data_IF_879918844310
#
_entry.id   IF_879918844310
#
_cell.length_a   1.000
_cell.length_b   1.000
_cell.length_c   1.000
_cell.angle_alpha   90.00
_cell.angle_beta   90.00
_cell.angle_gamma   90.00
#
_symmetry.space_group_name_H-M   'P 1'
#
loop_
_entity.id
_entity.type
_entity.pdbx_description
1 polymer ?
#
# COMPACT_ATOMS: atom_id res chain seq x y z
N UNK A 1 20.44 -5.38 12.69
CA UNK A 1 19.01 -6.60 13.27
C UNK A 1 18.11 -5.82 11.89
N UNK A 2 17.97 -5.10 11.41
CA UNK A 2 16.98 -4.69 10.48
C UNK A 2 16.81 -5.56 9.27
N UNK A 3 18.00 -5.59 8.63
CA UNK A 3 17.57 -6.07 7.04
C UNK A 3 17.45 -7.43 6.80
N UNK A 4 17.59 -8.43 8.27
CA UNK A 4 16.39 -9.86 8.04
C UNK A 4 15.37 -9.55 8.15
N UNK A 5 14.61 -8.69 9.40
CA UNK A 5 12.93 -8.03 9.12
C UNK A 5 12.55 -7.44 8.15
N UNK A 6 13.11 -7.00 7.14
CA UNK A 6 12.59 -6.25 5.77
C UNK A 6 12.69 -7.42 4.66
N UNK A 7 14.02 -8.59 4.41
CA UNK A 7 13.54 -9.61 4.06
C UNK A 7 12.72 -10.70 4.10
N UNK A 8 12.25 -10.47 5.54
CA UNK A 8 10.85 -11.48 6.26
C UNK A 8 9.84 -11.06 5.91
N UNK A 9 10.03 -9.56 5.70
CA UNK A 9 8.54 -8.92 5.57
C UNK A 9 7.84 -9.03 3.85
N UNK A 10 8.69 -8.95 3.18
CA UNK A 10 8.50 -9.05 1.63
C UNK A 10 8.54 -10.38 1.33
N UNK A 11 9.75 -11.75 1.87
CA UNK A 11 9.14 -13.28 1.46
C UNK A 11 7.92 -13.54 2.52
N UNK A 12 7.30 -12.20 2.95
CA UNK A 12 5.61 -13.33 3.39
C UNK A 12 5.00 -12.65 2.56
N UNK A 13 5.22 -11.77 1.47
CA UNK A 13 4.43 -11.00 0.88
C UNK A 13 4.61 -11.96 -0.76
N UNK A 14 5.52 -12.23 -0.91
CA UNK A 14 6.18 -13.27 -1.76
C UNK A 14 5.41 -14.62 -1.52
N UNK A 15 5.69 -15.00 -0.05
CA UNK A 15 4.88 -16.13 -0.10
C UNK A 15 3.40 -15.84 0.01
N UNK A 16 3.15 -15.21 0.50
CA UNK A 16 1.03 -15.06 0.56
C UNK A 16 1.03 -14.88 -1.14
N UNK A 17 1.70 -14.57 -2.16
CA UNK A 17 1.11 -14.53 -3.77
C UNK A 17 1.94 -16.16 -4.30
N UNK A 18 2.45 -16.56 -3.45
CA UNK A 18 2.89 -17.88 -4.20
C UNK A 18 1.77 -18.78 -4.20
N UNK A 19 1.87 -18.95 -2.39
CA UNK A 19 0.49 -19.60 -2.07
C UNK A 19 -1.40 -19.43 -2.63
N UNK A 20 -1.32 -18.07 -2.68
CA UNK A 20 -2.46 -17.70 -3.88
C UNK A 20 -2.61 -18.37 -5.31
N UNK A 21 -1.33 -18.47 -5.70
CA UNK A 21 -1.23 -19.00 -7.47
C UNK A 21 -1.64 -20.84 -7.11
N UNK A 22 -0.99 -21.47 -6.24
CA UNK A 22 -1.28 -23.17 -5.94
C UNK A 22 -2.09 -22.93 -5.53
N UNK A 23 -3.09 -22.53 -4.71
CA UNK A 23 -4.60 -22.44 -4.72
C UNK A 23 -5.57 -21.92 -5.66
N UNK A 24 -5.26 -21.28 -6.79
CA UNK A 24 -5.89 -21.11 -7.86
C UNK A 24 -5.92 -22.14 -9.00
N UNK A 25 -4.78 -22.73 -9.16
CA UNK A 25 -4.27 -23.81 -9.64
C UNK A 25 -5.41 -25.12 -9.18
N UNK A 26 -6.00 -25.56 -8.46
CA UNK A 26 -6.40 -26.39 -7.79
C UNK A 26 -7.80 -26.07 -8.04
N UNK A 27 -8.56 -24.49 -8.22
CA UNK A 27 -9.76 -24.63 -8.04
C UNK A 27 -10.59 -25.06 -9.66
N UNK A 28 -11.55 -26.11 -9.41
CA UNK A 28 -12.13 -27.05 -10.52
C UNK A 28 -13.39 -25.88 -11.09
N UNK A 29 -13.34 -24.42 -11.12
CA UNK A 29 -14.57 -23.87 -11.58
C UNK A 29 -14.02 -23.54 -13.47
N UNK A 30 -15.14 -22.79 -13.67
CA UNK A 30 -14.83 -22.05 -15.51
C UNK A 30 -13.94 -21.03 -14.98
N UNK A 31 -13.85 -20.85 -16.38
CA UNK A 31 -12.49 -19.80 -16.45
C UNK A 31 -12.73 -18.49 -15.66
N UNK A 32 -14.43 -18.05 -15.84
CA UNK A 32 -15.12 -16.71 -15.20
C UNK A 32 -14.76 -16.91 -14.19
N UNK A 33 -14.98 -18.38 -12.97
CA UNK A 33 -15.10 -18.11 -12.10
C UNK A 33 -13.63 -18.16 -11.23
N UNK A 34 -12.91 -18.73 -12.14
CA UNK A 34 -11.49 -18.35 -11.79
C UNK A 34 -10.82 -17.22 -11.66
N UNK A 35 -11.22 -16.40 -12.58
CA UNK A 35 -10.68 -15.10 -12.83
C UNK A 35 -11.36 -14.27 -11.91
N UNK A 36 -12.79 -14.31 -11.45
CA UNK A 36 -13.45 -13.34 -10.45
C UNK A 36 -12.82 -13.84 -9.20
N UNK A 37 -12.74 -15.08 -8.87
CA UNK A 37 -12.11 -15.74 -7.78
C UNK A 37 -10.51 -14.77 -7.29
N UNK A 38 -9.92 -14.90 -8.55
CA UNK A 38 -8.75 -13.66 -8.35
C UNK A 38 -8.28 -12.23 -8.40
N UNK A 39 -9.91 -12.06 -9.21
CA UNK A 39 -9.76 -10.35 -8.98
C UNK A 39 -10.32 -10.17 -7.59
N UNK A 40 -11.15 -11.06 -7.09
CA UNK A 40 -11.60 -10.49 -5.13
C UNK A 40 -10.45 -10.76 -4.29
N UNK A 41 -9.14 -11.92 -4.86
CA UNK A 41 -8.12 -11.88 -4.03
C UNK A 41 -7.17 -10.74 -4.35
N UNK A 42 -6.88 -10.24 -5.50
CA UNK A 42 -6.04 -9.18 -5.57
C UNK A 42 -6.87 -8.04 -5.18
N UNK A 43 -8.44 -7.49 -4.88
CA UNK A 43 -9.12 -6.41 -3.98
C UNK A 43 -8.44 -6.53 -2.42
N UNK A 44 -7.97 -8.16 -2.37
CA UNK A 44 -8.40 -8.09 -0.34
C UNK A 44 -6.89 -7.78 -0.55
N UNK A 45 -5.77 -8.22 -1.05
CA UNK A 45 -4.90 -8.05 -0.91
C UNK A 45 -4.31 -6.27 -1.13
N UNK A 46 -5.12 -5.97 -1.92
CA UNK A 46 -4.73 -4.15 -1.93
C UNK A 46 -4.91 -3.31 -0.82
N UNK A 47 -6.53 -3.44 -0.24
CA UNK A 47 -7.05 -3.13 0.32
C UNK A 47 -6.47 -3.21 1.82
N UNK A 48 -5.82 -4.37 1.94
CA UNK A 48 -5.62 -5.06 3.41
C UNK A 48 -3.96 -4.45 3.71
N UNK A 49 -3.31 -3.78 2.47
CA UNK A 49 -2.02 -3.62 2.65
C UNK A 49 -1.55 -1.68 3.65
N UNK A 50 -2.77 -1.59 3.86
CA UNK A 50 -2.87 -0.59 4.83
C UNK A 50 -3.89 -0.54 5.72
N UNK A 51 -3.78 -0.49 7.27
CA UNK A 51 -4.84 -0.30 7.97
C UNK A 51 -5.75 1.22 7.06
N UNK A 52 -5.18 2.19 7.06
CA UNK A 52 -5.90 3.26 6.50
C UNK A 52 -6.53 3.02 5.31
N UNK A 53 -5.84 2.52 4.27
CA UNK A 53 -6.65 2.06 3.21
C UNK A 53 -7.96 1.09 3.67
N UNK A 54 -7.57 0.21 4.23
CA UNK A 54 -8.82 -0.23 4.45
C UNK A 54 -9.58 -0.08 4.94
N UNK A 55 -9.56 0.80 5.96
CA UNK A 55 -10.55 1.66 6.63
C UNK A 55 -11.39 2.37 6.04
N UNK A 56 -11.00 3.33 5.61
CA UNK A 56 -11.34 4.30 4.41
C UNK A 56 -12.18 3.59 3.00
N UNK A 57 -11.89 2.04 2.40
CA UNK A 57 -12.04 1.81 1.69
C UNK A 57 -13.87 0.65 1.58
N UNK A 58 -13.50 0.09 3.25
CA UNK A 58 -14.39 -0.78 3.55
C UNK A 58 -15.00 -0.43 5.43
N UNK A 59 -15.58 -0.16 5.01
CA UNK A 59 -16.94 -0.72 6.37
C UNK A 59 -17.41 -1.28 6.70
N UNK A 60 -17.14 -3.00 6.01
CA UNK A 60 -17.27 -4.15 6.80
C UNK A 60 -16.33 -4.74 6.02
N UNK A 61 -14.91 -4.81 6.75
CA UNK A 61 -14.30 -5.74 6.21
C UNK A 61 -14.35 -7.77 6.11
N UNK A 62 -14.80 -7.61 6.86
CA UNK A 62 -15.54 -9.69 6.94
C UNK A 62 -16.61 -9.46 5.80
N UNK A 63 -17.39 -9.26 5.30
CA UNK A 63 -18.01 -8.83 4.72
C UNK A 63 -17.26 -9.72 3.30
N UNK A 64 -16.36 -9.03 2.88
CA UNK A 64 -14.86 -9.27 2.02
C UNK A 64 -14.29 -10.44 2.27
N UNK A 65 -14.63 -11.19 3.43
CA UNK A 65 -13.02 -12.19 3.82
C UNK A 65 -12.19 -11.57 4.20
N UNK A 66 -12.07 -10.43 4.68
CA UNK A 66 -10.89 -9.78 5.98
C UNK A 66 -11.05 -10.04 7.21
N UNK A 67 -10.45 -10.70 7.99
CA UNK A 67 -10.80 -10.76 9.32
C UNK A 67 -9.65 -10.14 9.96
N UNK A 68 -8.31 -10.85 9.70
CA UNK A 68 -6.95 -10.32 10.23
C UNK A 68 -6.48 -9.28 9.49
N UNK A 69 -5.69 -8.43 9.53
CA UNK A 69 -4.97 -7.34 8.84
C UNK A 69 -3.82 -6.83 9.85
N UNK A 70 -2.72 -7.04 9.75
CA UNK A 70 -1.22 -6.15 10.54
C UNK A 70 -1.98 -4.81 10.00
N UNK A 71 -1.75 -4.01 11.86
CA UNK A 71 -1.83 -3.28 11.80
C UNK A 71 -0.85 -2.16 11.27
N UNK A 72 -0.75 -1.24 10.10
CA UNK A 72 0.32 -0.65 9.63
C UNK A 72 -0.16 0.45 8.73
N UNK A 73 0.55 1.43 8.48
CA UNK A 73 0.47 2.32 7.54
C UNK A 73 1.17 1.82 5.97
N UNK A 74 1.33 0.55 6.18
CA UNK A 74 2.59 0.28 4.89
C UNK A 74 3.74 0.93 5.11
N UNK A 75 5.01 0.76 3.86
CA UNK A 75 6.16 1.51 4.09
C UNK A 75 6.33 1.74 2.65
N UNK A 76 7.79 2.76 2.62
CA UNK A 76 8.23 3.05 1.19
C UNK A 76 9.47 1.90 1.20
N UNK A 77 9.87 1.55 -0.39
CA UNK A 77 10.72 0.42 -0.44
C UNK A 77 11.96 0.94 -1.31
N UNK A 78 12.74 1.17 -1.47
CA UNK A 78 13.82 1.26 -2.21
C UNK A 78 14.71 0.05 -2.83
N UNK A 79 13.65 -1.02 -2.59
CA UNK A 79 14.06 -1.98 -3.48
C UNK A 79 13.69 -2.11 -4.70
N UNK A 80 13.95 -1.67 -5.73
CA UNK A 80 13.67 -1.47 -7.17
C UNK A 80 13.56 -2.93 -8.01
N UNK A 81 14.49 -4.43 -7.42
CA UNK A 81 14.54 -5.31 -7.83
C UNK A 81 13.38 -5.91 -7.39
N UNK A 82 12.67 -5.99 -6.08
CA UNK A 82 11.75 -6.80 -5.52
C UNK A 82 10.45 -6.45 -6.52
N UNK A 83 9.69 -4.87 -6.63
CA UNK A 83 9.36 -4.46 -7.23
C UNK A 83 9.20 -4.38 -8.84
N UNK A 84 9.88 -4.82 -9.53
CA UNK A 84 9.84 -5.10 -10.76
C UNK A 84 9.87 -6.80 -10.92
N UNK A 85 10.05 -7.64 -10.06
CA UNK A 85 10.08 -9.19 -9.67
C UNK A 85 8.24 -9.53 -9.37
N UNK A 86 8.24 -8.43 -8.46
CA UNK A 86 6.23 -8.56 -8.48
C UNK A 86 5.73 -7.88 -9.68
N UNK A 87 5.97 -7.03 -10.18
CA UNK A 87 5.26 -6.93 -10.92
C UNK A 87 4.77 -7.96 -12.06
N UNK A 88 6.19 -8.46 -12.37
CA UNK A 88 6.58 -9.45 -13.57
C UNK A 88 5.15 -10.40 -12.94
N UNK A 89 5.40 -11.12 -11.92
CA UNK A 89 4.97 -12.13 -11.13
C UNK A 89 3.12 -11.79 -11.51
N UNK A 90 2.94 -10.59 -11.23
CA UNK A 90 1.28 -10.23 -11.66
C UNK A 90 0.98 -10.45 -12.83
N UNK A 91 1.79 -9.81 -13.62
CA UNK A 91 1.05 -10.22 -15.04
C UNK A 91 1.23 -11.54 -15.49
N UNK A 92 2.51 -12.13 -14.98
CA UNK A 92 2.62 -13.57 -15.98
C UNK A 92 1.65 -14.49 -15.14
N UNK A 93 0.69 -14.06 -13.64
CA UNK A 93 -0.39 -14.65 -13.22
C UNK A 93 -1.59 -13.95 -14.03
N UNK A 94 -1.56 -12.91 -14.37
CA UNK A 94 -2.73 -12.66 -15.20
C UNK A 94 -2.74 -13.15 -16.37
N UNK A 95 -1.69 -13.43 -17.36
CA UNK A 95 -1.33 -14.17 -18.27
C UNK A 95 -2.01 -15.76 -18.33
N UNK A 96 -1.99 -16.22 -16.82
CA UNK A 96 -2.30 -18.06 -16.95
C UNK A 96 -3.80 -17.79 -17.42
N UNK A 97 -4.69 -17.19 -17.27
CA UNK A 97 -6.21 -16.76 -18.22
C UNK A 97 -6.32 -16.81 -19.38
N UNK A 98 -7.08 -18.04 -20.22
CA UNK A 98 -7.10 -17.65 -20.96
C UNK A 98 -8.51 -16.25 -21.63
N UNK A 99 -8.08 -15.32 -21.84
CA UNK A 99 -8.77 -14.09 -22.19
C UNK A 99 -9.83 -14.62 -23.14
N UNK A 100 -9.76 -15.13 -23.83
CA UNK A 100 -11.02 -15.64 -25.12
C UNK A 100 -12.59 -16.54 -24.17
N UNK A 101 -11.84 -17.19 -23.33
CA UNK A 101 -13.01 -18.16 -22.58
C UNK A 101 -13.91 -16.92 -21.18
N UNK A 102 -13.00 -16.11 -21.24
CA UNK A 102 -14.39 -14.60 -20.24
C UNK A 102 -15.16 -14.21 -20.83
N UNK A 103 -16.09 -14.25 -19.90
CA UNK A 103 -17.15 -13.21 -20.63
C UNK A 103 -16.98 -11.83 -20.77
N UNK A 104 -17.75 -11.27 -21.72
CA UNK A 104 -17.27 -9.91 -22.02
C UNK A 104 -17.16 -8.99 -20.63
N UNK A 105 -17.79 -9.24 -19.83
CA UNK A 105 -17.56 -8.12 -18.48
C UNK A 105 -16.22 -8.49 -18.12
N UNK A 106 -15.74 -9.79 -17.68
CA UNK A 106 -14.66 -10.19 -17.16
C UNK A 106 -13.34 -10.06 -17.89
N UNK A 107 -13.25 -9.61 -19.68
CA UNK A 107 -12.39 -9.61 -20.71
C UNK A 107 -12.10 -8.11 -20.33
N UNK A 108 -12.92 -7.32 -20.04
CA UNK A 108 -12.91 -5.77 -20.13
C UNK A 108 -12.10 -5.28 -18.68
N UNK A 109 -12.63 -5.93 -17.19
CA UNK A 109 -11.54 -6.20 -16.10
C UNK A 109 -9.97 -7.03 -16.72
N UNK A 110 -10.07 -7.46 -17.06
CA UNK A 110 -8.92 -8.50 -17.52
C UNK A 110 -7.82 -7.67 -18.40
N UNK A 111 -8.57 -6.47 -19.54
CA UNK A 111 -7.46 -5.12 -20.09
C UNK A 111 -7.40 -4.47 -19.54
N UNK A 112 -8.24 -4.13 -18.27
CA UNK A 112 -8.08 -2.84 -17.49
C UNK A 112 -6.50 -3.21 -16.51
N UNK A 113 -6.41 -4.54 -15.97
CA UNK A 113 -5.93 -5.05 -15.26
C UNK A 113 -4.22 -5.17 -16.11
N UNK A 114 -4.21 -5.73 -17.37
CA UNK A 114 -3.16 -6.01 -18.01
C UNK A 114 -2.77 -4.38 -18.37
N UNK A 115 -3.30 -3.59 -19.13
CA UNK A 115 -2.98 -2.15 -18.77
C UNK A 115 -2.07 -1.52 -17.97
N UNK A 116 -2.74 -1.82 -16.72
CA UNK A 116 -2.38 -1.18 -15.14
C UNK A 116 -1.36 -1.78 -15.00
N UNK A 117 -1.09 -3.12 -14.94
CA UNK A 117 -0.27 -4.13 -14.36
C UNK A 117 1.16 -3.94 -15.76
N UNK A 118 0.76 -3.98 -16.87
CA UNK A 118 2.13 -3.66 -17.78
C UNK A 118 2.80 -1.95 -17.51
N UNK A 119 1.79 -1.05 -17.40
CA UNK A 119 2.15 0.31 -17.21
C UNK A 119 3.07 0.67 -15.71
N UNK A 120 2.74 -0.54 -14.75
CA UNK A 120 3.41 -0.62 -13.28
C UNK A 120 4.92 -1.00 -13.52
N UNK A 121 4.84 -2.11 -14.19
CA UNK A 121 6.28 -3.02 -14.41
C UNK A 121 6.89 -1.54 -15.55
N UNK A 122 6.59 -0.87 -15.98
CA UNK A 122 7.28 -0.17 -17.25
C UNK A 122 7.58 1.05 -16.02
N UNK A 123 7.02 1.43 -15.07
CA UNK A 123 7.78 2.19 -13.75
C UNK A 123 8.20 1.89 -12.52
N UNK A 124 8.63 0.56 -12.40
CA UNK A 124 8.73 0.04 -11.65
C UNK A 124 10.48 0.13 -11.11
N UNK A 125 11.00 0.29 -12.29
CA UNK A 125 12.47 0.57 -12.20
C UNK A 125 13.07 2.14 -11.87
N UNK A 126 11.51 2.88 -11.97
CA UNK A 126 11.95 4.24 -11.44
C UNK A 126 11.41 5.03 -10.12
N UNK A 127 11.14 3.71 -9.46
CA UNK A 127 10.40 3.46 -8.02
C UNK A 127 11.58 5.24 -7.24
N UNK A 128 12.35 5.39 -7.52
CA UNK A 128 13.11 6.51 -6.32
C UNK A 128 12.57 8.00 -7.19
N UNK A 129 11.59 7.74 -8.08
CA UNK A 129 11.31 9.06 -8.81
C UNK A 129 10.07 9.65 -7.78
N UNK A 130 9.35 8.76 -6.77
CA UNK A 130 8.17 8.94 -6.01
C UNK A 130 8.60 9.71 -4.94
N UNK A 131 7.24 10.66 -4.76
CA UNK A 131 7.45 11.74 -4.40
C UNK A 131 6.85 11.57 -2.77
N UNK A 132 7.23 10.91 -2.20
CA UNK A 132 6.66 10.17 -0.34
C UNK A 132 6.49 11.60 0.29
N UNK A 133 7.42 12.52 0.62
CA UNK A 133 7.45 14.13 1.15
C UNK A 133 7.30 15.43 -0.20
N UNK A 134 6.44 15.72 0.08
CA UNK A 134 5.92 17.17 -0.72
C UNK A 134 4.84 18.16 -0.07
N UNK A 135 5.45 19.20 -0.67
CA UNK A 135 4.66 20.73 -0.13
C UNK A 135 2.92 20.10 -0.46
N UNK A 136 2.59 20.22 0.85
CA UNK A 136 0.73 20.35 0.50
C UNK A 136 0.41 18.55 0.27
N UNK A 137 0.86 17.98 -0.76
CA UNK A 137 0.26 16.33 -0.87
C UNK A 137 1.24 15.33 -0.33
N UNK A 138 2.44 16.06 0.29
CA UNK A 138 2.95 14.94 1.28
C UNK A 138 2.58 14.22 2.06
N UNK A 139 2.85 13.11 2.42
CA UNK A 139 2.62 12.58 3.83
C UNK A 139 2.78 13.19 5.23
N UNK A 140 3.30 13.85 5.17
CA UNK A 140 3.75 14.86 5.95
C UNK A 140 2.16 15.91 6.00
N UNK A 141 1.46 16.23 5.25
CA UNK A 141 0.65 16.91 5.22
C UNK A 141 -0.44 16.25 5.55
N UNK A 142 -0.41 14.86 4.43
CA UNK A 142 -2.35 14.29 4.10
C UNK A 142 -2.15 13.46 5.58
N UNK A 143 -0.81 12.46 6.25
CA UNK A 143 -1.52 11.65 7.25
C UNK A 143 -2.19 12.15 8.90
N UNK A 144 -1.95 13.28 9.17
CA UNK A 144 -2.87 13.84 10.13
C UNK A 144 -3.88 14.00 9.94
N UNK A 145 -4.57 14.82 8.49
CA UNK A 145 -5.79 15.14 8.14
C UNK A 145 -6.59 13.89 8.19
N UNK A 146 -5.92 12.04 7.30
CA UNK A 146 -6.65 11.35 7.78
C UNK A 146 -6.89 10.92 9.11
N UNK A 147 -5.94 10.48 10.05
CA UNK A 147 -6.10 10.34 11.10
C UNK A 147 -6.86 11.12 11.57
N UNK A 148 -7.17 12.29 11.69
CA UNK A 148 -7.97 13.60 12.32
C UNK A 148 -9.43 13.13 11.90
N UNK A 149 -9.88 12.84 10.36
CA UNK A 149 -11.16 12.19 10.13
C UNK A 149 -11.17 10.73 10.05
N UNK A 150 -10.47 9.85 10.77
CA UNK A 150 -10.79 8.37 11.46
C UNK A 150 -12.31 8.52 11.87
N UNK A 151 -13.07 7.23 11.49
CA UNK A 151 -14.15 7.44 11.96
C UNK A 151 -14.07 6.20 12.89
N UNK A 152 -14.36 6.13 14.23
CA UNK A 152 -15.18 5.07 15.17
C UNK A 152 -16.54 4.33 15.48
N UNK A 153 -16.12 3.39 14.19
CA UNK A 153 -17.92 2.43 14.23
C UNK A 153 -17.83 1.47 15.35
N UNK A 154 -16.94 1.10 16.23
CA UNK A 154 -16.80 0.37 17.12
C UNK A 154 -15.69 0.24 18.25
N UNK A 155 -15.72 -0.40 19.28
CA UNK A 155 -14.64 0.00 20.29
C UNK A 155 -13.10 -0.99 19.81
N UNK A 156 -13.02 -2.03 18.69
CA UNK A 156 -12.28 -2.23 18.08
C UNK A 156 -11.47 -1.68 17.18
N UNK A 157 -12.39 -0.18 16.37
CA UNK A 157 -11.56 0.74 16.27
C UNK A 157 -10.46 1.92 16.40
N UNK A 158 -11.43 1.82 17.92
CA UNK A 158 -10.32 2.92 19.04
C UNK A 158 -8.62 2.12 19.23
N UNK A 159 -9.44 0.70 18.95
CA UNK A 159 -8.19 -0.07 19.73
C UNK A 159 -6.93 -0.03 18.56
N UNK A 160 -7.72 -0.23 17.80
CA UNK A 160 -6.59 -0.23 16.24
C UNK A 160 -6.02 0.81 15.77
N UNK A 161 -6.72 1.97 16.01
CA UNK A 161 -6.64 3.46 15.68
C UNK A 161 -5.23 4.02 16.70
N UNK A 162 -5.55 3.28 18.03
CA UNK A 162 -4.39 3.43 19.52
C UNK A 162 -3.28 3.04 18.44
N UNK A 163 -3.56 1.69 18.49
CA UNK A 163 -1.90 0.91 17.66
C UNK A 163 -1.29 1.42 16.53
N UNK A 164 -1.99 1.92 15.93
CA UNK A 164 -1.75 2.60 14.71
C UNK A 164 -0.50 3.66 14.69
N UNK A 165 -1.46 4.52 15.55
CA UNK A 165 -0.28 5.77 15.89
C UNK A 165 0.86 5.10 15.99
N UNK A 166 1.26 4.60 17.07
CA UNK A 166 2.15 3.97 17.22
C UNK A 166 3.44 3.09 16.73
N UNK A 167 2.90 2.74 15.28
CA UNK A 167 3.63 2.60 14.42
C UNK A 167 3.92 3.54 13.20
N UNK A 168 3.60 4.94 13.26
CA UNK A 168 4.03 6.42 12.99
C UNK A 168 5.52 6.50 12.94
N UNK A 169 6.07 6.42 14.01
CA UNK A 169 8.05 6.29 13.52
C UNK A 169 8.05 5.87 12.68
N UNK A 170 8.09 4.06 12.84
CA UNK A 170 8.38 2.96 12.27
C UNK A 170 8.02 3.91 10.38
N UNK A 171 6.44 3.91 10.47
CA UNK A 171 6.29 4.21 8.74
C UNK A 171 7.73 5.53 8.10
N UNK A 172 7.89 6.69 9.45
CA UNK A 172 8.44 7.85 9.00
C UNK A 172 9.79 7.18 8.69
N UNK A 173 10.18 6.23 9.46
CA UNK A 173 11.67 5.91 9.63
C UNK A 173 11.97 5.25 7.82
N UNK A 174 10.69 4.29 7.34
CA UNK A 174 10.94 4.32 6.01
C UNK A 174 10.90 5.04 4.88
N UNK A 175 10.42 6.44 5.36
CA UNK A 175 10.46 7.68 4.58
C UNK A 175 11.55 7.81 4.09
N UNK A 176 12.48 8.58 5.46
CA UNK A 176 13.91 8.74 5.79
C UNK A 176 14.65 7.48 5.18
N UNK A 177 14.51 6.49 5.27
CA UNK A 177 15.47 5.74 4.47
C UNK A 177 15.20 5.61 2.74
N UNK A 178 14.26 6.07 2.18
CA UNK A 178 13.44 6.57 1.45
C UNK A 178 14.42 7.63 0.36
N UNK A 179 14.32 8.79 0.88
CA UNK A 179 15.13 10.41 0.89
C UNK A 179 16.02 10.22 0.76
N UNK A 180 16.69 9.17 1.88
CA UNK A 180 18.24 8.79 1.59
C UNK A 180 18.89 8.14 0.50
N UNK A 181 18.11 7.36 0.15
CA UNK A 181 18.20 6.86 -1.36
C UNK A 181 18.49 7.49 -2.55
N UNK A 182 17.19 8.63 -2.38
CA UNK A 182 16.72 9.51 -3.40
C UNK A 182 18.21 10.62 -3.62
N UNK A 183 18.67 11.01 -2.03
CA UNK A 183 19.44 11.86 -1.94
C UNK A 183 21.01 11.72 -2.28
N UNK A 184 20.89 10.29 -2.72
CA UNK A 184 22.59 9.21 -2.67
C UNK A 184 22.41 8.69 -4.30
N UNK A 185 21.02 8.71 -4.71
CA UNK A 185 21.24 8.84 -6.09
C UNK A 185 20.99 10.10 -7.09
N UNK A 186 20.93 11.47 -6.36
CA UNK A 186 21.22 12.68 -6.73
C UNK A 186 19.96 12.90 -7.19
N UNK A 187 18.36 12.62 -6.37
CA UNK A 187 17.05 12.89 -7.17
C UNK A 187 16.43 13.28 -6.32
N UNK A 188 17.31 13.53 -4.91
CA UNK A 188 16.50 14.38 -4.22
C UNK A 188 16.05 16.31 -4.08
N UNK A 189 14.74 16.09 -3.67
CA UNK A 189 13.93 17.66 -3.76
C UNK A 189 14.33 18.73 -3.79
N UNK A 190 14.08 19.54 -5.00
CA UNK A 190 14.60 20.86 -4.69
C UNK A 190 14.44 21.38 -3.15
N UNK A 191 15.79 22.86 -3.06
CA UNK A 191 15.38 23.06 -1.33
C UNK A 191 14.40 23.58 -0.78
N UNK A 192 13.96 24.93 -1.74
CA UNK A 192 12.66 25.17 -1.75
C UNK A 192 11.49 24.11 -0.80
N UNK A 193 11.55 23.04 -1.78
CA UNK A 193 10.36 22.05 -0.92
C UNK A 193 10.74 21.32 -0.07
N UNK A 194 12.11 20.94 0.37
CA UNK A 194 12.54 20.64 1.43
C UNK A 194 12.47 21.63 2.52
N UNK A 195 12.34 22.77 2.68
CA UNK A 195 12.17 23.74 3.47
C UNK A 195 10.77 24.19 3.81
N UNK A 196 9.93 24.26 2.67
CA UNK A 196 8.29 24.36 2.77
C UNK A 196 8.17 23.15 3.73
N UNK A 197 8.34 21.38 3.75
CA UNK A 197 8.26 20.96 3.94
C UNK A 197 8.55 20.61 5.49
N UNK A 198 10.12 21.03 5.57
CA UNK A 198 10.23 21.31 7.37
C UNK A 198 9.35 22.46 7.88
N UNK A 199 9.03 23.62 7.71
CA UNK A 199 8.03 24.50 7.79
C UNK A 199 6.60 23.92 8.59
N UNK A 200 6.22 22.83 7.70
CA UNK A 200 4.76 21.82 7.69
C UNK A 200 4.96 21.34 9.09
N UNK A 201 6.12 20.47 9.10
CA UNK A 201 6.36 19.85 10.23
C UNK A 201 6.67 20.62 11.47
N UNK A 202 7.53 21.82 11.70
CA UNK A 202 7.41 22.33 12.22
C UNK A 202 6.33 22.89 12.78
N UNK A 203 5.19 23.39 12.21
CA UNK A 203 4.02 24.29 12.85
C UNK A 203 2.85 23.34 12.99
N UNK A 204 2.95 21.75 12.73
CA UNK A 204 2.15 21.05 12.98
C UNK A 204 2.85 20.69 14.72
N UNK A 205 4.55 20.64 15.32
CA UNK A 205 4.89 20.08 16.49
C UNK A 205 4.38 20.98 17.30
N UNK A 206 4.46 22.96 16.69
CA UNK A 206 4.41 23.72 17.13
C UNK A 206 2.61 23.68 18.03
N UNK A 207 1.78 23.30 17.29
CA UNK A 207 0.73 23.12 17.92
C UNK A 207 0.20 22.75 19.41
N UNK A 208 1.21 21.35 19.92
CA UNK A 208 1.41 20.95 20.90
C UNK A 208 0.09 20.66 21.36
N UNK A 209 -0.45 21.06 22.05
CA UNK A 209 -1.96 20.52 22.91
C UNK A 209 -2.86 21.22 22.31
N UNK A 210 -2.77 22.12 21.37
CA UNK A 210 -3.94 22.60 20.34
C UNK A 210 -4.18 21.87 19.07
N UNK A 211 -3.35 21.21 18.58
CA UNK A 211 -3.70 20.14 17.77
C UNK A 211 -4.92 19.22 17.42
N UNK A 212 -5.33 19.52 16.27
CA UNK A 212 -6.36 18.98 16.09
C UNK A 212 -6.75 17.81 16.23
N UNK A 213 -5.28 16.80 15.98
CA UNK A 213 -5.23 15.30 16.48
C UNK A 213 -6.23 15.24 18.06
N UNK A 214 -5.94 15.78 18.92
CA UNK A 214 -6.77 15.43 20.18
C UNK A 214 -7.80 15.98 20.47
N UNK A 215 -8.69 16.73 19.48
CA UNK A 215 -9.93 16.80 19.51
C UNK A 215 -10.76 15.73 18.67
N UNK A 216 -9.78 14.92 18.20
CA UNK A 216 -10.18 13.85 17.36
C UNK A 216 -10.66 12.38 17.95
N UNK A 217 -10.13 12.17 18.74
CA UNK A 217 -10.35 11.26 20.03
C UNK A 217 -11.81 11.05 20.56
#
# INVERSE_FOLDING_TARGET
>A
MSKKRSAIIASLFLAALFVSVVLFRHFSGNENQRFEAYTKELFRQEVAGSTISLHYTLKDPEAYGIEQTPITFGYCTTDTTAICASAENAIALLHSFDRNRLSKKNRLTYDILENYMVSARALAPYGLYEEPLAPLTGTQAQLPVLLSEYQFYSQSDIDTYLELLTKTPEYFHSILEFEQAKSASGLFMASYSADAIIAECQAFIDMGDQNYLYSSV
#
